data_IF_773215756802
#
_entry.id   IF_773215756802
#
_cell.length_a   1.000
_cell.length_b   1.000
_cell.length_c   1.000
_cell.angle_alpha   90.00
_cell.angle_beta   90.00
_cell.angle_gamma   90.00
#
_symmetry.space_group_name_H-M   'P 1'
#
loop_
_entity.id
_entity.type
_entity.pdbx_description
1 polymer ?
#
# COMPACT_ATOMS: atom_id res chain seq x y z
N UNK A 1 8.72 11.43 -17.34
CA UNK A 1 8.14 12.51 -16.89
C UNK A 1 7.70 11.70 -15.45
N UNK A 2 7.98 12.55 -14.24
CA UNK A 2 8.18 12.00 -12.65
C UNK A 2 7.06 12.90 -12.27
N UNK A 3 7.25 14.41 -12.90
CA UNK A 3 6.74 15.45 -12.15
C UNK A 3 5.15 15.48 -12.85
N UNK A 4 4.95 15.04 -13.39
CA UNK A 4 3.20 14.78 -14.61
C UNK A 4 2.67 13.84 -14.06
N UNK A 5 3.43 12.18 -13.37
CA UNK A 5 2.78 11.65 -12.45
C UNK A 5 2.25 12.19 -11.21
N UNK A 6 3.23 12.58 -10.48
CA UNK A 6 3.47 13.44 -9.21
C UNK A 6 2.07 14.17 -9.27
N UNK A 7 2.02 14.95 -10.32
CA UNK A 7 1.10 15.69 -10.46
C UNK A 7 -0.69 15.81 -10.49
N UNK A 8 -0.70 14.43 -11.25
CA UNK A 8 -1.89 13.49 -12.08
C UNK A 8 -2.33 12.63 -10.61
N UNK A 9 -1.00 12.20 -9.85
CA UNK A 9 -1.35 11.72 -8.79
C UNK A 9 -1.88 12.47 -7.77
N UNK A 10 -1.22 13.78 -7.49
CA UNK A 10 -1.61 14.40 -6.63
C UNK A 10 -3.40 15.23 -6.34
N UNK A 11 -3.72 15.43 -7.70
CA UNK A 11 -5.28 15.27 -7.92
C UNK A 11 -5.93 14.08 -7.74
N UNK A 12 -5.89 13.19 -7.83
CA UNK A 12 -6.93 12.04 -7.67
C UNK A 12 -6.94 11.57 -6.22
N UNK A 13 -5.60 11.87 -5.66
CA UNK A 13 -5.64 11.81 -3.81
C UNK A 13 -6.88 13.06 -3.09
N UNK A 14 -7.02 14.23 -3.77
CA UNK A 14 -7.93 15.41 -3.44
C UNK A 14 -9.47 14.75 -3.80
N UNK A 15 -9.61 13.42 -4.63
CA UNK A 15 -10.98 13.22 -4.41
C UNK A 15 -11.24 11.99 -4.00
N UNK A 16 -10.49 11.58 -3.40
CA UNK A 16 -10.98 10.48 -2.09
C UNK A 16 -11.28 10.94 -1.27
N UNK A 17 -12.63 9.98 -0.75
CA UNK A 17 -13.03 10.28 0.71
C UNK A 17 -12.36 11.12 2.12
N UNK A 18 -11.25 10.01 2.38
CA UNK A 18 -10.68 10.30 3.22
C UNK A 18 -9.52 11.76 2.90
N UNK A 19 -10.03 12.56 1.95
CA UNK A 19 -9.11 13.65 2.06
C UNK A 19 -10.07 14.69 3.01
N UNK A 20 -11.50 14.72 2.54
CA UNK A 20 -12.29 15.63 3.28
C UNK A 20 -12.30 15.58 4.62
N UNK A 21 -11.42 14.75 5.51
CA UNK A 21 -11.63 14.63 6.54
C UNK A 21 -10.02 14.47 7.21
N UNK A 22 -8.90 15.06 6.29
CA UNK A 22 -7.44 15.23 6.46
C UNK A 22 -6.83 15.53 7.82
N UNK A 23 -7.86 16.99 8.21
CA UNK A 23 -7.32 17.44 9.34
C UNK A 23 -7.80 17.00 10.65
N UNK A 24 -9.09 16.56 10.71
CA UNK A 24 -9.53 15.94 11.70
C UNK A 24 -9.18 14.54 11.94
N UNK A 25 -8.37 13.68 10.72
CA UNK A 25 -7.85 12.60 11.21
C UNK A 25 -6.35 12.54 12.08
N UNK A 26 -5.65 13.36 11.40
CA UNK A 26 -4.42 14.10 11.20
C UNK A 26 -4.72 14.57 13.33
N UNK A 27 -5.58 15.44 13.68
CA UNK A 27 -5.73 15.98 14.91
C UNK A 27 -6.08 14.62 16.01
N UNK A 28 -7.14 13.60 15.58
CA UNK A 28 -7.52 12.92 16.52
C UNK A 28 -6.61 11.69 16.66
N UNK A 29 -5.65 11.40 15.52
CA UNK A 29 -4.50 10.82 16.22
C UNK A 29 -3.00 11.05 17.07
N UNK A 30 -2.78 12.15 16.34
CA UNK A 30 -1.75 12.71 16.81
C UNK A 30 -2.12 13.34 18.51
N UNK A 31 -2.82 13.81 18.44
CA UNK A 31 -3.17 15.12 19.19
C UNK A 31 -4.90 14.41 20.31
N UNK A 32 -5.44 13.56 19.87
CA UNK A 32 -6.14 13.02 20.65
C UNK A 32 -5.74 12.65 21.81
N UNK A 33 -7.39 12.47 22.97
CA UNK A 33 -6.69 11.47 24.60
C UNK A 33 -7.12 10.27 24.35
N UNK A 34 -7.74 9.60 22.75
CA UNK A 34 -7.29 8.20 23.19
C UNK A 34 -6.18 7.48 22.50
N UNK A 35 -5.79 6.43 23.13
CA UNK A 35 -4.13 5.76 22.27
C UNK A 35 -4.52 4.94 20.91
N UNK A 36 -5.87 4.95 20.99
CA UNK A 36 -6.52 3.95 19.67
C UNK A 36 -7.35 4.76 19.16
N UNK A 37 -7.36 4.94 17.59
CA UNK A 37 -8.46 5.57 17.08
C UNK A 37 -9.04 3.95 16.15
N UNK A 38 -10.25 3.71 15.59
CA UNK A 38 -11.01 3.06 14.91
C UNK A 38 -11.34 3.57 13.51
N UNK A 39 -11.00 3.32 12.52
CA UNK A 39 -11.70 4.07 11.16
C UNK A 39 -12.12 2.97 10.62
N UNK A 40 -13.39 3.72 10.17
CA UNK A 40 -14.39 2.52 9.54
C UNK A 40 -14.60 3.48 7.96
N UNK A 41 -14.04 2.79 6.79
CA UNK A 41 -14.66 3.02 5.73
C UNK A 41 -14.02 2.13 4.63
N UNK A 42 -15.44 1.92 3.28
CA UNK A 42 -15.16 1.32 2.63
C UNK A 42 -14.08 1.01 1.81
N UNK A 43 -13.84 0.01 1.10
CA UNK A 43 -12.26 -0.36 0.47
C UNK A 43 -12.95 0.82 -1.12
N UNK A 44 -11.58 0.89 -1.14
CA UNK A 44 -11.22 2.58 -1.85
C UNK A 44 -11.40 3.89 -1.69
N UNK A 45 -11.85 3.61 -0.34
CA UNK A 45 -11.85 5.30 0.47
C UNK A 45 -10.57 5.87 0.64
N UNK A 46 -9.61 5.52 0.60
CA UNK A 46 -8.15 5.80 0.77
C UNK A 46 -7.90 5.81 1.82
N UNK A 47 -8.37 4.53 3.02
CA UNK A 47 -7.87 4.52 3.93
C UNK A 47 -6.24 4.28 4.41
N UNK A 48 -5.88 3.15 3.50
CA UNK A 48 -4.78 2.56 3.75
C UNK A 48 -3.52 3.31 2.79
N UNK A 49 -3.50 4.16 1.60
CA UNK A 49 -2.84 4.62 0.97
C UNK A 49 -2.60 6.25 1.55
N UNK A 50 -3.92 6.78 2.03
CA UNK A 50 -3.83 8.31 2.69
C UNK A 50 -3.44 8.57 3.56
N UNK A 51 -3.90 7.80 4.78
CA UNK A 51 -3.89 8.67 6.30
C UNK A 51 -2.86 8.34 7.09
N UNK A 52 -1.72 7.15 6.77
CA UNK A 52 -0.78 7.14 6.91
C UNK A 52 0.22 8.52 6.64
N UNK A 53 0.30 8.65 4.63
CA UNK A 53 0.50 9.70 4.72
C UNK A 53 -0.06 11.18 5.19
N UNK A 54 -1.21 11.20 5.23
CA UNK A 54 -1.35 12.48 6.41
C UNK A 54 -0.72 12.46 7.49
N UNK A 55 -0.45 11.67 8.33
CA UNK A 55 0.40 11.49 9.65
C UNK A 55 1.77 12.02 9.17
N UNK A 56 2.52 11.44 8.32
CA UNK A 56 3.90 11.63 8.04
C UNK A 56 4.09 12.85 7.30
N UNK A 57 3.19 13.75 6.49
CA UNK A 57 3.29 14.82 6.05
C UNK A 57 3.00 15.72 7.20
N UNK A 58 1.81 15.46 8.22
CA UNK A 58 2.10 16.45 9.63
C UNK A 58 3.39 16.29 10.75
N UNK A 59 4.20 15.20 10.67
CA UNK A 59 5.56 15.50 11.72
C UNK A 59 6.39 14.24 10.42
N UNK A 60 7.32 14.43 9.78
CA UNK A 60 8.08 13.36 9.34
C UNK A 60 9.03 12.64 10.37
N UNK A 61 8.99 12.60 11.34
CA UNK A 61 9.77 12.58 12.29
C UNK A 61 9.05 10.46 12.72
N UNK A 62 8.05 10.39 12.43
CA UNK A 62 7.21 9.22 12.55
C UNK A 62 7.70 8.04 12.07
N UNK A 63 8.14 7.39 12.87
CA UNK A 63 8.25 5.85 12.33
C UNK A 63 6.41 5.29 12.17
N UNK A 64 6.63 4.80 11.39
CA UNK A 64 4.74 4.05 10.93
C UNK A 64 4.93 2.77 10.90
N UNK A 65 4.15 2.06 11.47
CA UNK A 65 4.20 0.19 10.65
C UNK A 65 2.38 0.44 9.99
N UNK A 66 2.35 0.38 9.12
CA UNK A 66 1.17 -0.55 8.85
C UNK A 66 0.96 -1.39 8.25
N UNK A 67 0.13 -2.69 8.76
CA UNK A 67 0.20 -4.19 8.41
C UNK A 67 -1.03 -4.45 7.36
N UNK A 68 -0.93 -5.22 6.95
CA UNK A 68 -1.87 -5.65 6.16
C UNK A 68 -1.95 -7.19 6.21
N UNK A 69 -3.42 -8.21 5.97
CA UNK A 69 -3.13 -9.60 6.22
C UNK A 69 -2.71 -10.16 4.64
N UNK A 70 -2.42 -9.39 3.78
CA UNK A 70 -2.34 -10.14 2.21
C UNK A 70 -0.92 -9.52 2.29
N UNK A 71 0.26 -10.66 1.76
CA UNK A 71 1.58 -9.71 1.02
C UNK A 71 1.53 -8.80 -0.12
N UNK A 72 0.40 -9.53 -1.03
CA UNK A 72 0.01 -8.54 -2.03
C UNK A 72 -0.50 -7.33 -2.22
N UNK A 73 -1.02 -7.13 -0.87
CA UNK A 73 -1.79 -6.05 -0.66
C UNK A 73 -0.66 -5.14 -0.25
N UNK A 74 0.57 -5.68 1.00
CA UNK A 74 1.65 -4.74 1.65
C UNK A 74 2.25 -4.01 0.19
N UNK A 75 3.02 -4.91 -0.61
CA UNK A 75 4.08 -4.91 -1.50
C UNK A 75 3.18 -3.57 -2.34
N UNK A 76 1.98 -3.75 -3.13
CA UNK A 76 0.91 -3.12 -4.08
C UNK A 76 1.00 -1.65 -3.41
N UNK A 77 0.23 -1.56 -1.83
CA UNK A 77 0.37 -0.39 -1.64
C UNK A 77 1.65 0.29 -1.13
N UNK A 78 2.79 0.09 -0.65
CA UNK A 78 3.98 0.53 -0.66
C UNK A 78 4.57 0.63 -1.83
N UNK A 79 4.36 0.19 -3.36
CA UNK A 79 4.62 0.64 -4.30
C UNK A 79 4.06 1.54 -5.15
N UNK A 80 2.55 1.69 -4.27
CA UNK A 80 1.59 2.70 -4.62
C UNK A 80 1.76 3.80 -4.06
N UNK A 81 2.05 4.02 -2.90
CA UNK A 81 2.70 4.98 -1.67
C UNK A 81 3.82 5.50 -1.78
N UNK A 82 4.94 4.98 -2.28
CA UNK A 82 6.23 5.12 -2.91
C UNK A 82 6.19 6.22 -4.26
N UNK A 83 5.27 5.78 -5.25
CA UNK A 83 5.00 6.39 -6.35
C UNK A 83 4.46 7.93 -6.66
N UNK A 84 3.66 7.86 -5.33
CA UNK A 84 2.83 9.06 -4.96
C UNK A 84 3.56 10.18 -4.36
N UNK A 85 4.77 9.91 -3.14
CA UNK A 85 5.46 10.67 -2.45
C UNK A 85 6.65 10.59 -4.19
N UNK A 86 7.14 10.08 -4.87
CA UNK A 86 8.18 9.76 -5.98
C UNK A 86 9.61 9.73 -5.06
N UNK A 87 9.61 8.67 -4.50
CA UNK A 87 10.55 8.20 -3.95
C UNK A 87 10.77 6.65 -4.63
N UNK A 88 11.66 5.62 -4.19
CA UNK A 88 11.43 4.39 -4.70
C UNK A 88 11.12 3.76 -3.56
N UNK A 89 11.15 2.55 -3.61
CA UNK A 89 10.42 1.38 -2.70
C UNK A 89 11.17 0.97 -1.94
N UNK A 90 11.90 1.13 -0.38
CA UNK A 90 13.07 0.77 -0.18
C UNK A 90 13.39 2.60 0.69
N UNK A 91 13.31 3.40 0.24
CA UNK A 91 13.27 4.95 0.41
C UNK A 91 12.28 5.21 1.72
N UNK A 92 11.88 6.63 1.66
CA UNK A 92 10.98 6.82 3.13
C UNK A 92 9.88 5.96 3.12
N UNK A 93 9.18 5.13 2.13
CA UNK A 93 8.52 4.28 1.97
C UNK A 93 8.92 2.86 1.83
N UNK A 94 8.61 1.89 2.64
CA UNK A 94 8.99 0.64 2.32
C UNK A 94 7.69 -0.53 2.64
N UNK A 95 8.31 -1.94 2.49
CA UNK A 95 7.67 -3.11 2.89
C UNK A 95 8.04 -3.88 3.38
N UNK A 96 7.39 -5.13 4.02
CA UNK A 96 8.00 -6.31 4.52
C UNK A 96 7.54 -7.19 4.75
N UNK A 97 7.50 -8.39 3.77
CA UNK A 97 6.65 -9.88 4.25
C UNK A 97 7.60 -10.84 4.43
N UNK A 98 6.83 -11.71 4.39
CA UNK A 98 7.76 -13.71 4.64
C UNK A 98 8.91 -13.48 3.83
N UNK A 99 9.68 -13.81 3.57
CA UNK A 99 11.11 -13.78 2.39
C UNK A 99 11.46 -12.93 1.66
N UNK A 100 10.87 -11.71 1.78
CA UNK A 100 10.93 -10.34 0.73
C UNK A 100 10.97 -9.17 1.72
N UNK A 101 11.83 -8.05 1.59
CA UNK A 101 11.56 -6.93 2.38
C UNK A 101 12.91 -5.86 1.94
N UNK A 102 11.83 -5.05 1.58
CA UNK A 102 12.53 -3.75 0.87
C UNK A 102 12.19 -2.46 1.48
N UNK A 103 13.16 -2.56 2.87
CA UNK A 103 12.95 -1.13 3.86
C UNK A 103 14.85 -0.64 3.81
N UNK A 104 14.70 0.95 4.35
CA UNK A 104 15.71 1.13 4.32
C UNK A 104 16.97 1.16 3.44
N UNK A 105 16.85 1.49 1.87
CA UNK A 105 18.00 1.40 0.64
C UNK A 105 18.76 2.60 1.24
N UNK A 106 19.24 2.91 2.09
CA UNK A 106 20.08 3.85 2.81
C UNK A 106 21.75 2.39 2.45
N UNK A 107 22.29 3.48 1.66
CA UNK A 107 24.03 3.40 1.00
C UNK A 107 24.76 3.38 2.06
N UNK A 108 25.58 3.30 3.18
CA UNK A 108 26.19 3.57 3.83
C UNK A 108 27.44 4.26 2.76
N UNK A 109 27.81 5.90 3.03
CA UNK A 109 29.39 6.23 2.42
C UNK A 109 30.00 5.42 3.15
N UNK A 110 30.88 4.69 1.39
CA UNK A 110 32.05 3.96 1.95
C UNK A 110 32.84 5.32 2.24
N UNK A 111 33.28 4.54 3.43
CA UNK A 111 34.55 5.37 4.63
C UNK A 111 35.52 5.04 3.83
N UNK A 112 36.21 5.81 2.55
CA UNK A 112 37.38 5.29 2.19
C UNK A 112 38.70 5.36 3.51
N UNK A 113 38.78 4.18 4.02
CA UNK A 113 39.37 4.01 5.26
C UNK A 113 40.96 3.41 4.70
N UNK A 114 41.58 3.79 4.40
CA UNK A 114 43.11 3.49 4.43
C UNK A 114 43.35 1.68 4.90
N UNK A 115 43.89 1.12 3.39
CA UNK A 115 44.94 0.00 3.68
C UNK A 115 44.66 -1.42 4.37
N UNK A 116 43.87 -2.43 3.53
CA UNK A 116 44.16 -3.70 3.56
C UNK A 116 45.55 -3.69 4.19
N UNK A 117 45.72 -4.24 5.36
CA UNK A 117 46.83 -4.73 5.87
C UNK A 117 46.08 -6.30 6.37
N UNK A 118 46.78 -7.48 5.52
CA UNK A 118 46.21 -8.81 5.70
C UNK A 118 46.80 -9.21 6.58
N UNK A 119 46.16 -10.24 7.49
CA UNK A 119 46.28 -10.76 8.68
C UNK A 119 45.38 -11.39 9.12
N UNK A 120 45.89 -12.91 8.70
CA UNK A 120 44.97 -14.17 9.31
C UNK A 120 45.09 -14.27 10.67
N UNK A 121 43.92 -14.32 11.23
CA UNK A 121 44.08 -14.92 13.13
C UNK A 121 42.68 -15.80 12.90
N UNK A 122 43.14 -16.83 12.90
CA UNK A 122 42.63 -18.31 13.35
C UNK A 122 41.45 -18.40 14.63
N UNK A 123 40.39 -18.50 14.73
CA UNK A 123 39.49 -19.08 15.71
C UNK A 123 40.45 -19.82 17.11
N UNK A 124 40.41 -19.28 17.86
CA UNK A 124 40.77 -19.89 19.62
C UNK A 124 39.84 -19.89 20.54
N UNK A 125 38.94 -20.62 21.01
CA UNK A 125 38.09 -20.24 22.18
C UNK A 125 39.49 -20.20 23.08
N UNK A 126 38.83 -19.25 24.17
CA UNK A 126 39.28 -19.24 25.97
C UNK A 126 38.23 -18.89 26.47
N UNK A 127 37.82 -19.39 27.61
CA UNK A 127 37.16 -19.15 28.29
C UNK A 127 37.80 -18.14 29.85
N UNK A 128 36.95 -17.26 30.38
CA UNK A 128 37.50 -17.18 31.85
C UNK A 128 37.14 -15.88 32.11
N UNK A 129 36.12 -15.56 33.15
CA UNK A 129 36.51 -15.16 34.58
C UNK A 129 36.97 -13.94 34.45
N UNK A 130 36.15 -12.79 35.20
CA UNK A 130 37.17 -11.64 36.20
C UNK A 130 36.24 -10.42 35.96
N UNK A 131 35.54 -10.50 37.55
CA UNK A 131 34.91 -8.93 38.55
C UNK A 131 35.54 -7.95 38.15
N UNK A 132 35.17 -6.80 37.90
CA UNK A 132 35.63 -5.98 39.14
C UNK A 132 34.27 -4.50 38.79
N UNK A 133 33.25 -4.32 40.05
CA UNK A 133 32.98 -3.29 40.48
C UNK A 133 33.07 -1.62 40.18
N UNK A 134 32.00 -0.98 40.15
CA UNK A 134 31.54 0.72 41.01
C UNK A 134 32.45 1.57 40.52
N UNK A 135 32.02 2.72 39.89
CA UNK A 135 31.92 3.72 40.51
C UNK A 135 30.78 4.76 40.05
N UNK A 136 30.41 5.44 41.26
CA UNK A 136 29.39 7.03 40.97
C UNK A 136 30.13 8.14 40.63
N UNK A 137 29.79 8.75 39.91
CA UNK A 137 29.14 10.53 40.39
C UNK A 137 28.37 11.07 38.81
N UNK A 138 27.56 11.83 39.64
CA UNK A 138 27.06 12.53 40.87
C UNK A 138 27.15 14.07 40.47
N UNK A 139 26.24 14.49 40.13
CA UNK A 139 26.11 15.86 40.20
C UNK A 139 24.73 16.80 38.52
N UNK A 140 23.93 17.00 39.05
CA UNK A 140 23.66 17.63 39.91
C UNK A 140 23.61 19.30 39.36
N UNK A 141 22.10 20.09 39.08
CA UNK A 141 22.27 21.53 39.22
C UNK A 141 20.96 22.05 38.87
N UNK A 142 20.00 22.69 39.50
CA UNK A 142 18.65 22.92 39.85
C UNK A 142 18.97 24.43 38.98
N UNK A 143 17.33 24.54 38.78
CA UNK A 143 17.41 26.18 38.14
C UNK A 143 15.45 26.11 37.45
N UNK A 144 14.76 26.66 38.95
CA UNK A 144 13.17 27.32 38.39
C UNK A 144 13.47 28.95 38.12
N UNK A 145 12.81 29.31 37.13
CA UNK A 145 12.03 30.31 37.39
C UNK A 145 11.54 31.18 36.40
N UNK A 146 10.15 31.12 36.35
CA UNK A 146 9.12 32.11 36.12
C UNK A 146 9.49 33.69 35.26
N UNK A 147 8.52 34.10 34.05
CA UNK A 147 8.10 34.82 33.76
C UNK A 147 6.91 35.26 32.66
N UNK A 148 5.70 35.44 32.82
CA UNK A 148 4.80 36.30 31.94
C UNK A 148 5.02 37.11 31.27
N UNK A 149 4.43 37.52 30.09
CA UNK A 149 4.17 38.54 29.51
C UNK A 149 3.52 38.69 27.90
N UNK A 150 2.52 38.18 28.32
CA UNK A 150 1.61 39.75 27.24
C UNK A 150 1.43 39.37 25.89
N UNK A 151 0.19 39.45 25.21
CA UNK A 151 -0.33 39.10 23.99
C UNK A 151 -0.08 40.49 23.50
N UNK A 152 0.65 41.10 22.25
CA UNK A 152 0.88 41.91 21.44
C UNK A 152 -0.13 41.59 20.46
N UNK A 153 -1.20 42.09 19.36
CA UNK A 153 -1.52 41.90 18.27
C UNK A 153 -0.55 42.71 17.35
N UNK A 154 -0.39 42.61 16.27
CA UNK A 154 0.52 42.98 15.36
C UNK A 154 -0.93 42.77 13.88
N UNK A 155 -1.58 43.75 13.67
CA UNK A 155 -1.88 43.74 12.49
C UNK A 155 -0.53 44.61 10.86
N UNK A 156 -0.28 43.43 10.08
CA UNK A 156 0.36 43.95 9.36
C UNK A 156 -0.27 43.97 7.59
N UNK A 157 -0.33 44.94 7.03
CA UNK A 157 -0.69 45.58 5.98
C UNK A 157 -0.29 44.39 4.92
N UNK A 158 -1.01 44.00 3.84
CA UNK A 158 -0.82 43.07 2.59
C UNK A 158 -0.40 44.40 1.51
N UNK A 159 1.17 44.32 1.40
CA UNK A 159 1.60 45.17 -0.02
C UNK A 159 1.67 43.87 -0.75
N UNK A 160 1.22 44.14 -1.82
CA UNK A 160 1.42 42.60 -3.20
C UNK A 160 2.78 42.89 -3.37
N UNK A 161 3.69 41.51 -3.43
CA UNK A 161 4.90 42.00 -4.13
C UNK A 161 4.90 41.93 -5.44
N UNK A 162 6.13 42.66 -6.72
CA UNK A 162 5.77 42.88 -7.99
C UNK A 162 6.25 41.54 -8.66
N UNK A 163 5.71 41.35 -9.70
CA UNK A 163 5.78 40.11 -10.76
C UNK A 163 7.38 40.03 -11.34
N UNK A 164 7.63 39.27 -11.72
CA UNK A 164 8.86 39.05 -12.09
C UNK A 164 9.18 39.56 -13.54
N UNK A 165 10.18 40.12 -14.01
CA UNK A 165 10.15 40.71 -15.53
C UNK A 165 10.92 39.60 -16.66
N UNK A 166 9.84 39.98 -17.61
CA UNK A 166 10.11 38.52 -18.96
C UNK A 166 11.62 39.31 -19.23
N UNK A 167 12.32 38.62 -18.97
CA UNK A 167 13.72 38.71 -19.85
C UNK A 167 13.98 37.96 -21.16
N UNK A 168 14.31 38.74 -22.28
CA UNK A 168 14.15 38.33 -23.71
C UNK A 168 15.08 37.71 -23.65
N UNK A 169 14.84 36.74 -24.58
CA UNK A 169 15.89 35.69 -25.34
C UNK A 169 16.96 36.15 -26.16
N UNK A 170 17.83 36.90 -25.98
CA UNK A 170 19.06 36.85 -26.88
C UNK A 170 19.86 35.31 -27.14
N UNK A 171 19.65 35.26 -28.17
CA UNK A 171 20.16 34.16 -28.95
C UNK A 171 21.42 34.15 -28.87
N UNK A 172 22.79 33.36 -28.74
CA UNK A 172 24.00 33.13 -29.25
C UNK A 172 24.86 32.30 -29.73
N UNK A 173 24.30 32.26 -30.60
CA UNK A 173 25.46 30.42 -30.98
C UNK A 173 26.81 30.15 -31.03
N UNK A 174 26.64 28.93 -30.48
CA UNK A 174 27.96 28.11 -31.04
C UNK A 174 29.11 27.75 -29.58
N UNK A 175 28.69 26.60 -29.01
CA UNK A 175 30.03 26.06 -28.41
C UNK A 175 29.60 24.49 -28.35
N UNK A 176 29.76 23.87 -29.06
CA UNK A 176 29.76 22.18 -28.94
C UNK A 176 30.52 21.66 -27.48
N UNK A 177 29.78 22.03 -26.86
CA UNK A 177 30.05 21.00 -25.21
C UNK A 177 29.63 19.97 -24.76
N UNK A 178 30.50 18.92 -24.66
CA UNK A 178 30.61 17.66 -24.52
C UNK A 178 29.53 17.28 -23.67
N UNK A 179 28.01 16.59 -23.51
CA UNK A 179 27.38 16.56 -22.57
C UNK A 179 28.45 15.81 -22.03
N UNK A 180 29.27 15.77 -20.57
CA UNK A 180 29.63 14.48 -19.45
C UNK A 180 27.93 14.02 -18.79
N UNK A 181 27.93 12.99 -19.38
CA UNK A 181 26.90 12.96 -18.09
C UNK A 181 27.55 12.49 -16.95
N UNK A 182 27.26 13.76 -15.97
CA UNK A 182 27.23 13.61 -14.74
C UNK A 182 26.53 12.25 -13.86
N UNK A 183 27.27 11.44 -13.55
CA UNK A 183 26.55 10.16 -12.88
C UNK A 183 26.18 10.71 -11.61
N UNK A 184 24.83 11.21 -11.37
CA UNK A 184 24.05 11.98 -10.14
C UNK A 184 24.50 11.04 -8.72
N UNK A 185 24.94 11.53 -7.97
CA UNK A 185 25.91 10.80 -6.92
C UNK A 185 24.04 10.69 -6.33
N UNK A 186 24.85 9.14 -5.67
CA UNK A 186 23.53 8.36 -5.27
C UNK A 186 22.30 8.60 -4.48
N UNK A 187 21.18 9.57 -4.37
CA UNK A 187 20.22 10.30 -3.92
C UNK A 187 20.42 9.14 -2.37
N UNK A 188 20.93 10.02 -1.61
CA UNK A 188 20.38 9.47 0.20
C UNK A 188 18.56 10.05 0.15
N UNK A 189 18.26 8.14 0.32
CA UNK A 189 16.76 8.25 0.38
C UNK A 189 16.04 8.55 1.90
N UNK A 190 17.14 8.52 2.95
CA UNK A 190 17.04 8.02 4.49
C UNK A 190 16.68 6.83 4.78
N UNK A 191 16.22 6.90 6.24
CA UNK A 191 15.49 5.63 6.56
C UNK A 191 14.06 5.46 6.05
N UNK A 192 13.42 4.37 6.33
CA UNK A 192 12.22 4.13 5.90
C UNK A 192 11.62 4.32 6.67
N UNK A 193 10.53 5.17 6.27
CA UNK A 193 9.58 5.70 7.84
C UNK A 193 7.88 5.83 8.39
N UNK A 194 7.48 5.07 6.62
CA UNK A 194 5.82 4.42 6.79
C UNK A 194 6.60 2.95 6.05
N UNK A 195 6.72 1.97 6.90
CA UNK A 195 6.67 0.30 6.12
C UNK A 195 5.23 -0.25 6.82
N UNK A 196 5.05 -0.69 4.96
CA UNK A 196 3.95 -1.85 5.10
C UNK A 196 4.37 -2.95 5.36
N UNK A 197 3.73 -4.21 6.09
CA UNK A 197 4.15 -4.93 6.40
C UNK A 197 2.99 -6.23 6.56
N UNK A 198 3.53 -7.41 6.30
CA UNK A 198 2.41 -8.48 6.95
C UNK A 198 2.06 -8.57 8.76
N UNK A 199 1.09 -8.74 8.71
CA UNK A 199 0.22 -8.85 10.19
C UNK A 199 1.73 -9.68 10.95
N UNK A 200 1.72 -10.89 10.62
CA UNK A 200 2.76 -11.84 10.95
C UNK A 200 4.28 -11.38 10.86
N UNK A 201 4.56 -10.29 10.12
CA UNK A 201 6.29 -9.74 10.06
C UNK A 201 5.86 -8.68 11.76
N UNK A 202 4.67 -8.13 11.49
CA UNK A 202 4.63 -7.73 12.86
C UNK A 202 4.54 -8.13 13.81
N UNK A 203 3.94 -9.39 14.41
CA UNK A 203 4.08 -10.38 15.61
C UNK A 203 5.89 -11.22 15.50
N UNK A 204 6.58 -11.51 14.70
CA UNK A 204 7.51 -11.84 14.54
C UNK A 204 8.64 -10.70 14.84
N UNK A 205 8.37 -9.57 14.77
CA UNK A 205 9.14 -8.23 15.12
C UNK A 205 9.16 -8.02 16.87
N UNK A 206 7.78 -8.09 17.03
CA UNK A 206 7.25 -8.52 18.21
C UNK A 206 7.82 -9.40 19.30
N UNK A 207 8.23 -10.73 19.03
CA UNK A 207 9.26 -11.39 19.46
C UNK A 207 10.53 -11.14 19.56
N UNK A 208 11.30 -10.18 18.84
CA UNK A 208 12.71 -9.83 19.16
C UNK A 208 12.77 -8.55 19.99
N UNK A 209 11.96 -7.57 19.65
CA UNK A 209 11.65 -6.45 20.27
C UNK A 209 9.96 -6.60 21.29
N UNK A 210 10.15 -6.91 22.34
CA UNK A 210 8.11 -7.03 23.19
C UNK A 210 7.63 -5.88 22.89
N UNK A 211 8.65 -4.83 23.03
CA UNK A 211 7.91 -3.16 23.20
C UNK A 211 7.80 -3.01 21.96
N UNK A 212 8.00 -3.18 21.54
CA UNK A 212 8.22 -2.88 19.75
C UNK A 212 8.38 -1.19 19.72
N UNK A 213 9.79 -0.32 20.52
CA UNK A 213 10.01 0.51 20.58
C UNK A 213 10.02 1.11 19.44
N UNK A 214 10.60 0.84 18.33
CA UNK A 214 10.59 1.24 16.84
C UNK A 214 9.54 2.18 16.33
N UNK A 215 8.49 2.15 16.49
CA UNK A 215 7.18 2.47 15.80
C UNK A 215 6.71 3.45 16.75
N UNK A 216 6.11 4.43 16.30
CA UNK A 216 5.31 5.79 17.23
C UNK A 216 3.69 5.24 16.91
N UNK A 217 3.12 4.99 15.72
CA UNK A 217 2.79 4.33 15.24
C UNK A 217 2.13 2.90 14.42
N UNK A 218 1.29 2.30 14.74
CA UNK A 218 0.97 1.08 14.39
C UNK A 218 -0.54 1.42 14.06
N UNK A 219 -0.87 0.95 12.64
CA UNK A 219 -1.91 0.97 11.56
C UNK A 219 -2.25 -0.86 11.88
N UNK A 220 -3.55 -1.37 11.93
CA UNK A 220 -4.02 -2.40 11.89
C UNK A 220 -5.29 -2.34 10.87
N UNK A 221 -4.64 -3.00 9.41
CA UNK A 221 -5.52 -2.58 8.43
C UNK A 221 -6.49 -3.96 7.97
N UNK A 222 -7.25 -3.45 7.50
CA UNK A 222 -8.25 -4.37 6.86
C UNK A 222 -8.69 -5.39 8.04
N UNK A 223 -9.05 -4.98 9.05
CA UNK A 223 -9.55 -5.75 10.57
C UNK A 223 -10.84 -6.57 10.19
N UNK A 224 -11.28 -6.33 9.73
CA UNK A 224 -12.78 -7.71 9.12
C UNK A 224 -12.00 -8.41 8.59
N UNK A 225 -11.21 -8.79 7.91
CA UNK A 225 -11.03 -10.21 7.67
C UNK A 225 -10.57 -11.14 8.69
N UNK A 226 -10.34 -10.66 9.81
CA UNK A 226 -10.22 -10.97 11.32
C UNK A 226 -9.35 -12.57 10.74
N UNK A 227 -8.27 -12.26 10.56
CA UNK A 227 -6.91 -13.14 10.51
C UNK A 227 -6.30 -13.89 11.83
N UNK A 228 -6.42 -14.93 12.21
CA UNK A 228 -5.48 -15.87 13.60
C UNK A 228 -4.48 -14.55 14.04
N UNK A 229 -3.43 -13.75 12.77
CA UNK A 229 -2.42 -12.78 13.25
C UNK A 229 -2.96 -11.48 13.45
N UNK A 230 -3.76 -11.11 12.79
CA UNK A 230 -4.54 -9.89 13.40
C UNK A 230 -5.00 -9.78 14.28
N UNK A 231 -5.99 -10.97 15.30
CA UNK A 231 -6.62 -11.02 16.30
C UNK A 231 -5.11 -11.15 17.61
N UNK A 232 -4.22 -11.90 17.33
CA UNK A 232 -3.35 -11.83 18.05
C UNK A 232 -2.52 -10.87 18.40
N UNK A 233 -1.91 -9.95 16.99
CA UNK A 233 -1.66 -8.73 17.30
C UNK A 233 -2.61 -7.35 18.56
N UNK A 234 -3.66 -7.79 17.71
CA UNK A 234 -4.93 -6.65 18.73
C UNK A 234 -4.28 -6.84 20.02
N UNK A 235 -5.04 -8.14 20.66
CA UNK A 235 -4.36 -8.68 21.96
C UNK A 235 -2.84 -8.41 22.25
N UNK A 236 -2.03 -8.64 21.16
CA UNK A 236 -0.55 -7.92 22.08
C UNK A 236 -0.63 -6.61 22.21
N UNK A 237 -1.39 -5.79 21.11
CA UNK A 237 -1.24 -4.31 20.79
C UNK A 237 -2.12 -3.60 22.42
N UNK A 238 -3.21 -4.28 22.57
CA UNK A 238 -3.97 -4.01 23.97
C UNK A 238 -2.73 -4.21 24.95
N UNK A 239 -2.29 -4.94 25.06
CA UNK A 239 -1.31 -5.44 26.12
C UNK A 239 -0.07 -4.26 26.36
N UNK A 240 0.22 -3.93 24.99
CA UNK A 240 1.61 -2.55 25.13
C UNK A 240 0.98 -1.68 25.74
N UNK A 241 -0.50 -1.20 25.51
CA UNK A 241 -1.30 0.12 25.95
C UNK A 241 -1.29 0.15 27.28
N UNK A 242 -1.63 -1.19 28.03
CA UNK A 242 -1.62 -1.27 29.67
C UNK A 242 -0.40 -1.54 30.24
N UNK A 243 0.85 -1.63 29.92
CA UNK A 243 1.81 -2.14 29.95
C UNK A 243 2.86 -0.95 30.21
N UNK A 244 3.55 -0.85 31.52
CA UNK A 244 4.77 0.34 31.64
C UNK A 244 6.35 0.04 30.71
N UNK A 245 5.93 -0.77 30.05
CA UNK A 245 7.04 -1.44 29.51
C UNK A 245 8.18 -1.03 28.25
N UNK A 246 6.74 -0.30 27.69
CA UNK A 246 7.22 0.83 26.64
C UNK A 246 7.74 2.58 26.82
N UNK A 247 9.10 2.72 26.62
CA UNK A 247 9.98 4.21 26.74
C UNK A 247 9.28 5.10 25.74
N UNK A 248 8.10 4.85 24.67
CA UNK A 248 7.66 5.75 24.33
C UNK A 248 6.21 5.35 23.92
N UNK A 249 5.25 6.61 23.87
CA UNK A 249 3.78 6.55 24.55
C UNK A 249 3.76 5.69 22.44
N UNK A 250 2.53 5.05 21.91
CA UNK A 250 2.25 4.28 21.07
C UNK A 250 0.84 4.54 20.96
N UNK A 251 0.47 4.85 19.46
CA UNK A 251 -0.72 5.45 18.87
C UNK A 251 -1.17 3.69 18.12
N UNK A 252 -2.24 3.57 18.35
CA UNK A 252 -3.04 2.55 17.95
C UNK A 252 -3.83 2.97 16.56
N UNK A 253 -4.07 2.55 15.29
CA UNK A 253 -4.98 2.94 14.45
C UNK A 253 -5.68 1.84 13.53
N UNK A 254 -6.88 1.12 14.18
CA UNK A 254 -7.56 -0.13 13.36
C UNK A 254 -8.32 0.22 12.39
N UNK A 255 -7.94 -0.12 11.02
CA UNK A 255 -8.98 -0.09 9.82
C UNK A 255 -9.89 -0.98 8.99
N UNK A 256 -10.96 -0.77 8.91
CA UNK A 256 -11.95 -1.60 9.06
C UNK A 256 -12.80 -1.18 7.34
N UNK A 257 -13.17 -2.00 6.56
CA UNK A 257 -14.19 -1.91 5.19
C UNK A 257 -15.74 -1.86 5.97
N UNK A 258 -15.56 -2.69 7.25
CA UNK A 258 -17.14 -3.08 7.64
C UNK A 258 -17.72 -1.71 8.70
N UNK A 259 -19.33 -2.09 9.00
CA UNK A 259 -19.36 -1.12 9.87
C UNK A 259 -19.02 -1.43 11.25
N UNK A 260 -18.35 -2.95 11.55
CA UNK A 260 -18.56 -3.89 13.02
C UNK A 260 -17.32 -2.80 13.75
N UNK A 261 -17.65 -1.43 13.90
CA UNK A 261 -16.48 -0.95 14.56
C UNK A 261 -16.39 -0.89 16.34
N UNK A 262 -18.37 -1.82 16.68
CA UNK A 262 -18.56 -1.51 17.90
C UNK A 262 -17.45 -2.74 18.89
N UNK A 263 -17.39 -3.86 18.50
CA UNK A 263 -16.29 -4.90 18.92
C UNK A 263 -15.19 -4.19 19.23
N UNK A 264 -14.77 -4.20 18.04
CA UNK A 264 -13.44 -3.38 18.31
C UNK A 264 -13.03 -2.27 19.79
N UNK A 265 -13.72 -0.95 19.07
CA UNK A 265 -13.90 0.29 20.50
C UNK A 265 -13.99 -0.66 21.72
N UNK A 266 -15.03 -1.60 21.64
CA UNK A 266 -15.15 -2.04 23.46
C UNK A 266 -13.92 -2.76 23.46
N UNK A 267 -13.63 -3.39 23.16
CA UNK A 267 -12.17 -4.47 22.82
C UNK A 267 -11.41 -3.12 23.60
N UNK A 268 -10.65 -2.17 23.55
CA UNK A 268 -9.87 -1.27 23.67
C UNK A 268 -10.43 -0.17 24.68
N UNK A 269 -11.61 -0.06 24.85
CA UNK A 269 -12.09 1.26 25.59
C UNK A 269 -12.21 2.27 25.12
N UNK A 270 -12.10 2.58 23.84
CA UNK A 270 -12.05 3.59 23.11
C UNK A 270 -13.38 4.05 22.93
N UNK A 271 -13.25 5.88 22.17
CA UNK A 271 -14.54 6.72 21.75
C UNK A 271 -14.21 6.34 20.68
N UNK A 272 -13.03 7.13 20.34
CA UNK A 272 -12.45 7.30 18.84
C UNK A 272 -12.63 6.72 17.68
N UNK A 273 -14.27 6.62 17.27
CA UNK A 273 -14.68 6.34 16.25
C UNK A 273 -14.91 7.39 14.82
N UNK A 274 -14.32 6.73 13.95
CA UNK A 274 -14.59 8.18 12.84
C UNK A 274 -14.94 7.13 11.48
N UNK A 275 -15.91 7.76 10.95
CA UNK A 275 -17.01 6.88 9.65
C UNK A 275 -16.31 7.38 8.73
N UNK A 276 -15.90 7.13 7.85
CA UNK A 276 -15.41 7.64 6.39
C UNK A 276 -16.66 7.30 5.37
N UNK A 277 -17.72 8.22 4.80
CA UNK A 277 -18.34 7.37 4.02
C UNK A 277 -17.86 7.26 2.89
N UNK A 278 -17.97 6.77 1.82
CA UNK A 278 -17.38 6.44 0.65
C UNK A 278 -18.73 6.90 -0.64
N UNK A 279 -18.08 6.66 -1.89
CA UNK A 279 -18.92 6.79 -2.83
C UNK A 279 -19.09 6.25 -3.74
N UNK A 280 -20.00 5.14 -3.03
CA UNK A 280 -20.24 4.09 -3.79
C UNK A 280 -21.43 4.66 -4.72
N UNK A 281 -21.07 3.76 -6.34
CA UNK A 281 -21.99 4.14 -7.74
C UNK A 281 -23.11 2.98 -7.11
N UNK A 282 -24.64 3.19 -7.91
CA UNK A 282 -25.59 1.97 -7.57
C UNK A 282 -24.75 0.92 -8.62
N UNK A 283 -25.07 -0.12 -8.15
CA UNK A 283 -24.50 -1.24 -8.96
C UNK A 283 -26.15 -2.19 -9.28
N UNK A 284 -26.16 -2.35 -10.53
CA UNK A 284 -27.24 -3.02 -11.07
C UNK A 284 -26.90 -4.90 -10.76
N UNK A 285 -27.51 -5.76 -10.13
CA UNK A 285 -27.92 -7.16 -9.99
C UNK A 285 -27.87 -8.30 -10.58
N UNK A 286 -27.71 -9.32 -11.43
CA UNK A 286 -28.08 -10.04 -12.05
C UNK A 286 -27.64 -11.29 -12.19
N UNK A 287 -28.72 -12.17 -11.48
CA UNK A 287 -28.55 -13.93 -11.00
C UNK A 287 -28.77 -14.51 -12.17
N UNK A 288 -28.38 -15.69 -11.89
CA UNK A 288 -29.07 -17.02 -12.80
C UNK A 288 -29.48 -17.26 -12.37
N UNK A 289 -30.78 -17.78 -13.09
CA UNK A 289 -32.20 -18.54 -12.71
C UNK A 289 -31.85 -19.68 -12.26
N UNK A 290 -30.91 -20.95 -12.27
CA UNK A 290 -31.27 -22.18 -11.66
C UNK A 290 -29.33 -22.30 -11.69
N UNK A 291 -29.06 -22.75 -10.34
CA UNK A 291 -27.64 -22.77 -10.02
C UNK A 291 -27.04 -23.37 -11.23
N UNK A 292 -25.42 -23.02 -11.56
CA UNK A 292 -24.61 -23.46 -12.39
C UNK A 292 -23.58 -24.72 -12.53
N UNK A 293 -23.75 -26.08 -12.62
CA UNK A 293 -23.09 -26.43 -12.30
C UNK A 293 -21.73 -26.69 -12.55
N UNK A 294 -21.47 -26.10 -13.80
CA UNK A 294 -19.92 -25.94 -14.42
C UNK A 294 -19.96 -23.94 -14.84
N UNK A 295 -20.06 -23.58 -13.39
CA UNK A 295 -19.49 -22.31 -13.32
C UNK A 295 -18.12 -21.85 -13.70
N UNK A 296 -17.67 -22.63 -14.40
CA UNK A 296 -16.46 -22.04 -15.29
C UNK A 296 -16.51 -21.94 -16.90
N UNK A 297 -17.56 -22.34 -16.62
CA UNK A 297 -18.26 -22.36 -18.49
C UNK A 297 -19.12 -21.19 -17.99
N UNK A 298 -19.87 -21.08 -17.59
CA UNK A 298 -20.87 -20.10 -17.36
C UNK A 298 -20.10 -18.46 -17.42
N UNK A 299 -19.09 -18.23 -16.44
CA UNK A 299 -18.10 -17.15 -16.26
C UNK A 299 -17.58 -16.82 -17.72
N UNK A 300 -17.06 -17.98 -18.35
CA UNK A 300 -16.38 -17.49 -19.94
C UNK A 300 -17.75 -17.14 -20.36
N UNK A 301 -18.75 -17.54 -20.67
CA UNK A 301 -19.83 -17.43 -21.36
C UNK A 301 -20.25 -15.85 -21.43
N UNK A 302 -20.53 -15.72 -20.07
CA UNK A 302 -20.62 -13.99 -18.96
C UNK A 302 -20.03 -13.12 -19.29
N UNK A 303 -18.56 -13.36 -19.21
CA UNK A 303 -17.62 -12.40 -19.72
C UNK A 303 -17.81 -11.89 -21.37
N UNK A 304 -17.89 -12.99 -21.82
CA UNK A 304 -18.18 -12.78 -23.48
C UNK A 304 -19.00 -12.07 -24.25
N UNK A 305 -20.31 -12.28 -23.33
CA UNK A 305 -21.60 -11.72 -23.79
C UNK A 305 -21.72 -9.92 -22.85
N UNK A 306 -20.78 -10.29 -21.83
CA UNK A 306 -20.49 -8.43 -21.36
C UNK A 306 -19.77 -7.78 -22.31
N UNK A 307 -18.62 -8.74 -22.73
CA UNK A 307 -17.64 -8.08 -23.83
C UNK A 307 -18.06 -7.59 -25.14
N UNK A 308 -19.24 -8.18 -25.79
CA UNK A 308 -19.55 -8.04 -27.26
C UNK A 308 -20.95 -7.09 -27.03
N UNK A 309 -21.82 -7.35 -25.69
CA UNK A 309 -23.00 -6.37 -25.95
C UNK A 309 -22.94 -4.96 -25.33
N UNK A 310 -21.62 -4.84 -24.50
CA UNK A 310 -21.00 -3.38 -24.04
C UNK A 310 -20.17 -3.35 -24.29
N UNK A 311 -19.83 -2.55 -25.89
CA UNK A 311 -18.41 -2.03 -27.00
C UNK A 311 -17.72 -1.16 -26.02
N UNK A 312 -16.54 -1.50 -25.90
CA UNK A 312 -15.08 -0.61 -25.24
C UNK A 312 -15.67 1.26 -25.04
N UNK A 313 -16.26 1.93 -24.19
CA UNK A 313 -16.13 3.05 -24.54
C UNK A 313 -14.74 3.97 -23.49
N UNK A 314 -14.37 4.22 -24.04
CA UNK A 314 -12.90 5.65 -23.88
C UNK A 314 -13.76 6.94 -23.80
N UNK A 315 -14.08 7.13 -22.46
CA UNK A 315 -14.33 8.72 -22.21
C UNK A 315 -13.74 9.65 -21.63
N UNK A 316 -13.60 10.73 -21.10
CA UNK A 316 -12.92 11.87 -20.99
C UNK A 316 -12.87 11.37 -19.14
N UNK A 317 -13.86 10.66 -18.96
CA UNK A 317 -14.16 10.05 -17.49
C UNK A 317 -13.16 9.23 -17.37
N UNK A 318 -12.78 8.13 -18.45
CA UNK A 318 -12.35 6.94 -18.19
C UNK A 318 -11.19 7.10 -19.21
N UNK A 319 -10.33 7.17 -19.36
CA UNK A 319 -9.19 7.64 -20.44
C UNK A 319 -8.76 5.95 -20.32
N UNK A 320 -9.14 4.80 -19.93
CA UNK A 320 -8.46 3.91 -19.92
C UNK A 320 -9.52 2.69 -20.15
N UNK A 321 -10.58 2.64 -20.11
CA UNK A 321 -12.06 2.09 -20.23
C UNK A 321 -12.27 1.36 -19.47
N UNK A 322 -13.50 0.19 -19.72
CA UNK A 322 -13.96 -0.56 -18.67
C UNK A 322 -13.18 -1.87 -18.29
N UNK A 323 -13.13 -2.19 -17.01
CA UNK A 323 -12.90 -3.67 -16.73
C UNK A 323 -13.49 -4.29 -16.44
N UNK A 324 -13.75 -5.86 -16.61
CA UNK A 324 -14.18 -7.09 -16.14
C UNK A 324 -13.44 -7.90 -15.23
N UNK A 325 -14.08 -7.92 -14.63
CA UNK A 325 -13.75 -8.70 -12.81
C UNK A 325 -14.30 -9.70 -12.71
N UNK A 326 -13.85 -11.13 -12.80
CA UNK A 326 -14.71 -12.57 -12.57
C UNK A 326 -13.59 -13.52 -11.24
N UNK A 327 -14.72 -13.26 -10.47
CA UNK A 327 -13.71 -14.01 -9.28
C UNK A 327 -13.69 -15.46 -9.25
N UNK A 328 -12.89 -16.33 -8.59
CA UNK A 328 -13.29 -18.15 -9.39
C UNK A 328 -12.46 -18.24 -8.03
N UNK A 329 -12.70 -19.67 -7.16
CA UNK A 329 -11.77 -19.98 -6.26
C UNK A 329 -10.38 -20.38 -6.20
N UNK A 330 -9.89 -20.06 -6.92
CA UNK A 330 -8.03 -20.71 -7.13
C UNK A 330 -7.34 -20.15 -8.55
N UNK A 331 -6.36 -21.44 -8.27
CA UNK A 331 -4.97 -21.18 -9.34
C UNK A 331 -5.59 -21.60 -10.78
N UNK A 332 -6.50 -23.35 -10.74
CA UNK A 332 -6.79 -24.07 -12.03
C UNK A 332 -7.67 -23.58 -12.92
N UNK A 333 -9.21 -23.19 -12.05
CA UNK A 333 -9.80 -22.18 -12.57
C UNK A 333 -9.33 -21.60 -12.98
N UNK A 334 -9.11 -20.51 -12.70
CA UNK A 334 -8.58 -19.51 -13.49
C UNK A 334 -7.36 -19.53 -14.60
N UNK A 335 -6.71 -20.33 -14.50
CA UNK A 335 -6.19 -20.75 -15.79
C UNK A 335 -7.10 -21.64 -16.47
N UNK A 336 -8.16 -22.21 -16.20
CA UNK A 336 -8.79 -23.17 -16.83
C UNK A 336 -9.70 -21.81 -17.88
N UNK A 337 -10.24 -21.07 -17.10
CA UNK A 337 -10.96 -19.88 -18.14
C UNK A 337 -10.48 -18.89 -18.59
N UNK A 338 -8.94 -19.08 -17.90
CA UNK A 338 -8.03 -18.13 -18.99
C UNK A 338 -7.96 -18.58 -20.79
N UNK A 339 -7.33 -19.85 -20.46
CA UNK A 339 -7.22 -20.83 -21.62
C UNK A 339 -8.81 -20.91 -22.65
N UNK A 340 -10.25 -20.96 -21.75
CA UNK A 340 -11.17 -20.62 -22.59
C UNK A 340 -11.68 -19.72 -23.11
N UNK A 341 -11.24 -18.29 -22.63
CA UNK A 341 -11.71 -17.21 -22.95
C UNK A 341 -9.97 -17.05 -24.59
N UNK A 342 -9.20 -17.14 -24.01
CA UNK A 342 -8.15 -17.27 -25.15
C UNK A 342 -8.58 -17.96 -26.49
N UNK A 343 -8.82 -18.79 -26.50
CA UNK A 343 -9.36 -20.08 -27.16
C UNK A 343 -10.69 -19.32 -28.22
N UNK A 344 -11.79 -18.71 -27.29
CA UNK A 344 -12.81 -18.37 -28.05
C UNK A 344 -12.41 -17.27 -28.81
N UNK A 345 -12.01 -16.15 -28.24
CA UNK A 345 -11.18 -15.01 -28.92
C UNK A 345 -10.31 -15.32 -29.76
N UNK A 346 -9.84 -16.39 -30.02
CA UNK A 346 -9.17 -16.83 -31.49
C UNK A 346 -9.83 -16.74 -32.63
N UNK A 347 -11.01 -17.88 -32.19
CA UNK A 347 -12.51 -17.96 -33.05
C UNK A 347 -13.66 -16.77 -33.24
N UNK A 348 -13.31 -15.84 -32.54
CA UNK A 348 -14.48 -14.37 -32.97
C UNK A 348 -13.94 -14.27 -33.87
N UNK A 349 -15.33 -13.34 -34.45
CA UNK A 349 -15.69 -12.46 -35.67
C UNK A 349 -14.48 -11.56 -36.09
N UNK A 350 -13.96 -11.44 -37.36
CA UNK A 350 -12.94 -10.10 -37.34
C UNK A 350 -13.68 -8.78 -37.15
N UNK A 351 -12.95 -8.13 -36.39
CA UNK A 351 -13.49 -6.63 -36.13
C UNK A 351 -13.98 -7.10 -34.65
N UNK A 352 -14.36 -8.25 -33.68
CA UNK A 352 -14.36 -7.93 -32.18
C UNK A 352 -12.92 -7.61 -31.45
N UNK A 353 -13.35 -6.54 -30.71
CA UNK A 353 -12.37 -6.25 -30.26
C UNK A 353 -11.39 -7.04 -29.26
N UNK A 354 -9.88 -6.89 -29.12
CA UNK A 354 -9.45 -7.81 -28.42
C UNK A 354 -9.42 -7.87 -26.94
N UNK A 355 -9.01 -8.66 -26.30
CA UNK A 355 -9.08 -9.06 -24.75
C UNK A 355 -7.82 -8.95 -24.03
N UNK A 356 -7.50 -8.40 -22.98
CA UNK A 356 -6.39 -8.75 -22.25
C UNK A 356 -6.68 -9.32 -21.11
N UNK A 357 -6.33 -10.47 -20.63
CA UNK A 357 -6.73 -11.67 -19.57
C UNK A 357 -5.58 -11.36 -18.58
N UNK A 358 -6.01 -11.32 -17.55
CA UNK A 358 -4.78 -11.32 -16.44
C UNK A 358 -5.06 -11.87 -14.92
N UNK A 359 -4.36 -13.15 -15.12
CA UNK A 359 -4.63 -13.86 -13.74
C UNK A 359 -4.51 -12.96 -12.11
N UNK A 360 -4.86 -13.20 -11.06
CA UNK A 360 -4.71 -12.57 -9.65
C UNK A 360 -4.57 -13.77 -8.77
N UNK A 361 -3.66 -14.52 -8.45
CA UNK A 361 -4.02 -15.48 -7.38
C UNK A 361 -2.56 -15.63 -6.68
N UNK A 362 -2.52 -15.90 -5.39
CA UNK A 362 -1.74 -15.62 -4.74
C UNK A 362 0.23 -16.16 -4.99
N UNK A 363 0.13 -17.45 -5.98
CA UNK A 363 1.36 -17.77 -6.27
C UNK A 363 2.29 -16.93 -7.42
N UNK A 364 1.40 -16.28 -8.02
CA UNK A 364 1.55 -15.33 -9.37
C UNK A 364 2.98 -14.36 -8.04
N UNK A 365 4.20 -14.21 -8.80
CA UNK A 365 4.93 -13.68 -8.80
C UNK A 365 4.76 -11.73 -8.63
N UNK A 366 5.10 -10.99 -7.88
CA UNK A 366 4.42 -9.56 -7.14
C UNK A 366 4.90 -9.15 -8.86
N UNK A 367 5.44 -8.78 -9.84
CA UNK A 367 5.34 -8.10 -10.64
C UNK A 367 4.10 -8.68 -11.91
N UNK A 368 4.30 -10.02 -11.40
CA UNK A 368 2.51 -10.36 -12.78
C UNK A 368 1.20 -10.21 -11.24
N UNK A 369 1.60 -10.45 -10.71
CA UNK A 369 0.21 -9.60 -10.02
C UNK A 369 0.30 -8.18 -10.11
N UNK A 370 1.10 -7.34 -10.07
CA UNK A 370 1.47 -5.80 -10.13
C UNK A 370 0.45 -5.65 -11.78
N UNK A 371 0.89 -6.53 -12.91
CA UNK A 371 0.32 -6.25 -13.87
C UNK A 371 -1.78 -6.05 -14.07
N UNK A 372 -2.19 -6.44 -12.55
CA UNK A 372 -3.09 -6.14 -12.89
C UNK A 372 -4.00 -4.79 -12.58
N UNK A 373 -3.36 -4.20 -11.62
CA UNK A 373 -3.25 -3.08 -11.61
C UNK A 373 -2.46 -1.75 -12.42
N UNK A 374 -1.93 -2.56 -13.49
CA UNK A 374 -1.51 -1.29 -14.32
C UNK A 374 -2.65 -0.64 -15.63
N UNK A 375 -2.35 0.52 -15.98
CA UNK A 375 -3.20 0.80 -17.28
C UNK A 375 -3.22 -0.64 -18.77
N UNK A 376 -4.83 -0.42 -18.47
CA UNK A 376 -4.90 -1.28 -20.11
C UNK A 376 -4.54 -0.64 -21.05
N UNK A 377 -3.53 -1.54 -22.12
CA UNK A 377 -2.88 -1.15 -23.11
C UNK A 377 -1.25 -0.75 -23.35
N UNK A 378 -0.81 -0.27 -22.14
CA UNK A 378 0.59 -0.13 -22.29
C UNK A 378 1.56 -1.42 -22.19
N UNK A 379 1.42 -2.23 -22.70
CA UNK A 379 1.87 -3.59 -22.28
C UNK A 379 2.89 -4.09 -23.35
N UNK A 380 3.80 -3.34 -24.16
CA UNK A 380 5.34 -3.58 -24.20
C UNK A 380 5.88 -2.30 -25.11
N UNK A 381 7.01 -2.20 -24.54
CA UNK A 381 7.94 -1.29 -25.34
C UNK A 381 8.85 -2.83 -26.10
N UNK A 382 8.42 -2.91 -27.37
CA UNK A 382 8.91 -3.78 -28.64
C UNK A 382 10.69 -4.17 -28.02
N UNK A 383 10.78 -4.91 -27.90
CA UNK A 383 12.33 -5.75 -27.81
C UNK A 383 13.38 -4.53 -28.85
N UNK A 384 14.18 -3.64 -28.10
CA UNK A 384 15.17 -2.55 -28.93
C UNK A 384 14.77 -1.90 -29.97
N UNK A 385 14.71 -0.74 -30.05
CA UNK A 385 14.42 0.72 -30.62
C UNK A 385 13.23 0.80 -31.67
N UNK A 386 12.44 0.78 -31.12
CA UNK A 386 11.36 1.30 -32.31
C UNK A 386 9.86 2.50 -30.75
N UNK A 387 10.09 3.46 -31.00
CA UNK A 387 9.46 4.33 -30.18
C UNK A 387 7.89 4.02 -31.03
N UNK A 388 7.01 3.09 -30.60
CA UNK A 388 5.73 3.24 -30.66
C UNK A 388 5.39 4.50 -30.35
N UNK A 389 4.81 5.51 -31.45
CA UNK A 389 4.49 6.79 -31.40
C UNK A 389 2.77 6.33 -30.82
N UNK A 390 2.75 7.65 -29.84
CA UNK A 390 1.39 7.42 -29.41
C UNK A 390 -0.01 7.44 -29.94
N UNK A 391 -0.39 6.70 -30.78
CA UNK A 391 -1.53 6.68 -31.86
C UNK A 391 -1.43 5.45 -32.50
N UNK A 392 -2.77 4.52 -32.24
CA UNK A 392 -3.27 3.16 -32.82
C UNK A 392 -2.39 2.36 -32.33
N UNK A 393 -2.03 2.09 -31.01
CA UNK A 393 -2.09 1.13 -30.73
C UNK A 393 -3.97 0.02 -30.27
N UNK A 394 -4.53 -1.21 -31.28
CA UNK A 394 -5.85 -1.59 -30.89
C UNK A 394 -6.05 -1.76 -28.94
N UNK A 395 -7.15 -0.30 -28.85
CA UNK A 395 -7.18 -0.69 -27.41
C UNK A 395 -8.01 -2.21 -26.69
N UNK A 396 -7.47 -2.89 -25.88
CA UNK A 396 -7.45 -4.04 -25.50
C UNK A 396 -8.38 -4.11 -24.08
N UNK A 397 -9.85 -4.10 -24.40
CA UNK A 397 -10.83 -4.23 -23.07
C UNK A 397 -9.83 -5.31 -22.00
N UNK A 398 -9.37 -5.23 -20.64
CA UNK A 398 -9.41 -5.74 -19.60
C UNK A 398 -10.19 -6.87 -18.87
N UNK A 399 -9.79 -8.34 -18.82
CA UNK A 399 -10.52 -8.64 -18.13
C UNK A 399 -9.31 -9.17 -16.69
N UNK A 400 -9.98 -8.99 -15.69
CA UNK A 400 -8.94 -9.57 -14.16
C UNK A 400 -9.64 -11.22 -13.86
N UNK A 401 -9.31 -11.93 -13.93
CA UNK A 401 -9.47 -13.11 -13.52
C UNK A 401 -8.99 -13.40 -11.96
N UNK A 402 -9.59 -13.32 -10.51
CA UNK A 402 -9.16 -13.36 -9.18
C UNK A 402 -10.14 -13.80 -8.19
N UNK A 403 -8.75 -14.87 -7.43
CA UNK A 403 -9.89 -14.68 -6.07
C UNK A 403 -10.09 -14.10 -5.07
N UNK A 404 -10.19 -14.19 -3.97
CA UNK A 404 -10.87 -13.31 -3.30
C UNK A 404 -9.67 -12.62 -2.70
N UNK A 405 -8.88 -12.36 -3.20
CA UNK A 405 -7.51 -11.17 -3.27
C UNK A 405 -7.79 -9.85 -3.90
N UNK A 406 -9.17 -9.86 -4.83
CA UNK A 406 -9.40 -8.51 -5.40
C UNK A 406 -10.44 -7.91 -4.78
N UNK A 407 -11.11 -8.86 -3.48
CA UNK A 407 -12.26 -8.62 -2.94
C UNK A 407 -12.08 -6.92 -1.77
N UNK A 408 -11.12 -6.90 -0.92
CA UNK A 408 -11.29 -6.11 0.03
C UNK A 408 -9.69 -5.28 -0.26
N UNK A 409 -8.71 -6.25 -0.20
CA UNK A 409 -7.44 -5.15 0.20
C UNK A 409 -6.83 -4.75 -1.03
N UNK A 410 -7.67 -4.44 -2.21
CA UNK A 410 -6.70 -4.14 -3.52
C UNK A 410 -7.91 -4.13 -4.47
N UNK A 411 -7.61 -2.51 -4.69
CA UNK A 411 -9.00 -1.61 -5.68
C UNK A 411 -8.18 -2.18 -7.33
N UNK A 412 -9.03 -2.56 -7.79
CA UNK A 412 -8.62 -2.54 -9.61
C UNK A 412 -9.07 -1.12 -10.10
N UNK A 413 -8.22 -0.60 -10.59
CA UNK A 413 -8.91 0.67 -10.98
C UNK A 413 -10.15 0.64 -12.73
N UNK A 414 -10.48 1.24 -12.73
CA UNK A 414 -11.40 0.90 -13.49
C UNK A 414 -12.66 -0.22 -14.03
N UNK A 415 -12.65 -1.10 -13.11
CA UNK A 415 -13.59 -2.36 -12.68
C UNK A 415 -15.05 -1.66 -12.88
N UNK A 416 -16.11 -2.28 -13.75
CA UNK A 416 -17.70 -1.56 -14.31
C UNK A 416 -18.18 -2.70 -14.34
N UNK A 417 -17.54 -4.12 -14.21
CA UNK A 417 -18.79 -5.23 -14.67
C UNK A 417 -17.63 -6.03 -13.46
N UNK A 418 -18.22 -6.85 -12.41
CA UNK A 418 -18.02 -8.10 -12.02
C UNK A 418 -19.19 -9.04 -12.08
N UNK A 419 -18.36 -10.47 -12.03
CA UNK A 419 -19.08 -11.86 -12.54
C UNK A 419 -18.37 -12.60 -11.27
N UNK A 420 -18.92 -12.95 -10.85
CA UNK A 420 -18.75 -13.55 -9.53
C UNK A 420 -19.67 -15.12 -9.22
N UNK A 421 -19.20 -15.90 -9.24
CA UNK A 421 -19.26 -17.22 -9.08
C UNK A 421 -20.21 -17.54 -7.63
N UNK A 422 -19.95 -16.94 -6.61
CA UNK A 422 -20.52 -17.03 -5.27
C UNK A 422 -19.48 -18.59 -4.39
N UNK A 423 -18.78 -18.46 -4.95
CA UNK A 423 -17.79 -19.78 -4.84
C UNK A 423 -15.76 -19.37 -4.18
N UNK A 424 -15.75 -20.06 -3.18
CA UNK A 424 -14.71 -19.45 -2.30
C UNK A 424 -13.58 -20.72 -1.80
N UNK A 425 -12.76 -20.95 -1.97
CA UNK A 425 -11.84 -21.86 -0.90
C UNK A 425 -11.83 -21.06 0.54
N UNK A 426 -12.28 -22.46 1.43
CA UNK A 426 -11.73 -21.51 2.92
C UNK A 426 -11.15 -23.21 3.25
N UNK A 427 -10.78 -22.13 4.73
CA UNK A 427 -10.01 -22.98 5.58
C UNK A 427 -11.01 -23.61 6.62
N UNK A 428 -11.41 -25.05 7.04
CA UNK A 428 -11.96 -26.00 7.67
C UNK A 428 -11.26 -26.40 8.59
N UNK A 429 -11.12 -26.37 10.20
CA UNK A 429 -10.26 -27.06 10.98
C UNK A 429 -11.64 -27.67 11.98
N UNK A 430 -11.14 -29.06 11.58
CA UNK A 430 -11.75 -30.46 11.91
C UNK A 430 -11.26 -30.71 14.13
N UNK A 431 -12.03 -29.87 14.78
CA UNK A 431 -11.49 -30.35 15.78
C UNK A 431 -11.61 -31.70 16.52
N UNK A 432 -12.23 -32.64 15.94
CA UNK A 432 -12.23 -34.59 16.41
C UNK A 432 -10.90 -34.63 15.54
N UNK A 433 -10.60 -34.75 14.27
CA UNK A 433 -9.46 -35.06 13.97
C UNK A 433 -7.67 -34.51 13.83
N UNK A 434 -8.06 -32.99 14.50
CA UNK A 434 -7.14 -32.00 14.56
C UNK A 434 -6.28 -31.77 13.37
N UNK A 435 -7.57 -31.90 12.07
CA UNK A 435 -7.06 -31.53 10.69
C UNK A 435 -7.33 -29.99 10.28
N UNK A 436 -6.44 -29.46 9.40
CA UNK A 436 -7.15 -28.74 8.52
C UNK A 436 -6.81 -29.00 6.85
N UNK A 437 -8.02 -28.76 6.32
CA UNK A 437 -8.62 -29.09 5.35
C UNK A 437 -9.12 -27.76 4.37
N UNK A 438 -8.99 -27.29 3.41
CA UNK A 438 -9.45 -26.65 2.16
C UNK A 438 -10.13 -26.71 1.08
N UNK A 439 -11.26 -26.13 1.67
CA UNK A 439 -12.57 -26.79 0.78
C UNK A 439 -12.90 -25.44 -0.12
N UNK A 440 -13.82 -25.92 -0.99
CA UNK A 440 -14.73 -25.26 -1.47
C UNK A 440 -16.00 -25.03 -1.31
N UNK A 441 -16.69 -23.84 -0.60
CA UNK A 441 -18.04 -23.77 -0.03
C UNK A 441 -18.60 -22.64 -1.05
#
# INVERSE_FOLDING_TARGET
NLAVVQRRLGKDRRELPTWSLKDQLVDVILNGSDDVVVIVGETGSGKTTQIPQFLLDADHTLNIACTQPRRVAAQTVAARVAAERGCPVGGEIGYSVRFDSKVDLYVPEEVEGEGEGEGEEQWQEEQGAGDTDMAQSGKGYWGRADGEREYGHVMLDEEPAPAPAEEEWHGNNGYEGQEEEEEDAPIDWGRTRLTYMTDGMLLREAIADPCINKYDIIFLDEAHERTVNTDVALGLLRRLLTGTQRTRPLRIVIMSATLEASPIAAFFNTNSVILIKGRQFPVSHHFVSQPEEDYCDAMVNTILTLHVENPYTLTPERPNGDVILGFLSGQSEIENVHHSLKQRMKNAPKGTQPLEIVPLYAQLSAEEQMRAFSTPGKGRKGKKGAEVEEGEGEHRRRVVLATNIAETSLTIPGVRFVVDTGVVKQRFFNPSTLSETLEVD
#
